data_IF_713246194238
#
_entry.id   IF_713246194238
#
_cell.length_a   1.000
_cell.length_b   1.000
_cell.length_c   1.000
_cell.angle_alpha   90.00
_cell.angle_beta   90.00
_cell.angle_gamma   90.00
#
_symmetry.space_group_name_H-M   'P 1'
#
loop_
_entity.id
_entity.type
_entity.pdbx_description
1 polymer ?
#
# COMPACT_ATOMS: atom_id res chain seq x y z
N UNK A 1 4.06 33.53 -28.80
CA UNK A 1 2.72 32.20 -27.99
C UNK A 1 3.18 32.25 -26.64
N UNK A 2 2.43 33.18 -25.81
CA UNK A 2 2.79 32.89 -24.68
C UNK A 2 2.19 31.40 -23.73
N UNK A 3 3.29 30.98 -23.34
CA UNK A 3 2.90 29.88 -22.16
C UNK A 3 1.80 29.89 -21.26
N UNK A 4 0.84 29.73 -21.06
CA UNK A 4 -0.49 29.95 -20.17
C UNK A 4 -0.06 28.79 -18.70
N UNK A 5 1.35 29.85 -18.09
CA UNK A 5 1.30 28.65 -16.61
C UNK A 5 0.31 28.72 -15.86
N UNK A 6 -0.27 27.83 -15.35
CA UNK A 6 -1.53 27.63 -14.76
C UNK A 6 -0.95 27.40 -13.13
N UNK A 7 -1.25 28.42 -11.80
CA UNK A 7 -0.34 28.14 -10.32
C UNK A 7 -1.47 27.65 -10.01
N UNK A 8 -1.21 26.29 -9.67
CA UNK A 8 -1.87 25.79 -8.65
C UNK A 8 -1.69 26.11 -7.15
N UNK A 9 -2.70 26.49 -6.27
CA UNK A 9 -1.87 26.23 -4.85
C UNK A 9 -2.53 25.79 -3.80
N UNK A 10 -1.82 24.97 -3.53
CA UNK A 10 -2.14 24.33 -2.38
C UNK A 10 -1.33 23.99 -1.37
N UNK A 11 -1.95 24.96 0.24
CA UNK A 11 -1.27 24.68 1.28
C UNK A 11 0.04 24.82 1.47
N UNK A 12 0.32 26.46 0.80
CA UNK A 12 1.51 26.85 0.67
C UNK A 12 2.81 26.16 -0.30
N UNK A 13 2.02 25.30 -1.33
CA UNK A 13 3.59 24.74 -2.01
C UNK A 13 2.59 25.25 -3.26
N UNK A 14 3.37 25.58 -4.28
CA UNK A 14 2.97 26.26 -5.79
C UNK A 14 4.02 25.12 -6.54
N UNK A 15 3.11 23.76 -6.91
CA UNK A 15 3.26 23.04 -8.36
C UNK A 15 3.38 24.09 -9.56
N UNK A 16 4.49 24.15 -10.19
CA UNK A 16 4.17 24.69 -12.15
C UNK A 16 3.81 24.03 -12.68
N UNK A 17 2.73 23.34 -12.99
CA UNK A 17 1.77 22.48 -13.68
C UNK A 17 1.54 23.43 -15.69
N UNK A 18 2.63 22.88 -16.49
CA UNK A 18 2.46 23.00 -17.61
C UNK A 18 1.14 22.76 -18.10
N UNK A 19 0.54 21.72 -18.37
CA UNK A 19 -0.86 21.40 -18.58
C UNK A 19 -1.18 20.45 -17.28
N UNK A 20 -2.83 19.87 -17.26
CA UNK A 20 -3.35 19.79 -16.39
C UNK A 20 -3.26 17.76 -16.97
N UNK A 21 -2.72 17.43 -18.17
CA UNK A 21 -2.54 16.06 -18.38
C UNK A 21 -1.29 15.80 -18.42
N UNK A 22 -0.57 16.62 -18.33
CA UNK A 22 1.17 16.31 -18.12
C UNK A 22 1.41 15.79 -16.83
N UNK A 23 1.80 13.99 -17.14
CA UNK A 23 1.72 13.01 -15.93
C UNK A 23 3.85 13.40 -15.64
N UNK A 24 4.40 13.56 -16.72
CA UNK A 24 5.64 13.49 -17.03
C UNK A 24 6.03 14.87 -16.12
N UNK A 25 5.61 15.70 -16.38
CA UNK A 25 6.25 17.21 -15.84
C UNK A 25 5.36 17.31 -14.74
N UNK A 26 4.63 16.77 -14.00
CA UNK A 26 4.18 16.56 -12.63
C UNK A 26 5.10 15.83 -11.86
N UNK A 27 5.72 14.35 -12.48
CA UNK A 27 6.24 13.75 -11.91
C UNK A 27 8.02 14.43 -11.98
N UNK A 28 8.29 15.19 -12.94
CA UNK A 28 9.58 16.11 -12.83
C UNK A 28 9.45 17.44 -11.97
N UNK A 29 8.24 17.94 -11.54
CA UNK A 29 7.83 19.15 -10.50
C UNK A 29 8.09 18.71 -9.46
N UNK A 30 7.85 17.30 -9.07
CA UNK A 30 7.95 16.67 -7.73
C UNK A 30 9.49 16.03 -6.85
N UNK A 31 10.04 15.84 -7.94
CA UNK A 31 11.62 15.41 -7.95
C UNK A 31 12.23 16.73 -7.80
N UNK A 32 12.14 18.21 -8.63
CA UNK A 32 12.36 19.14 -8.56
C UNK A 32 12.27 20.03 -7.14
N UNK A 33 10.96 19.87 -6.60
CA UNK A 33 10.83 20.38 -5.40
C UNK A 33 10.57 19.71 -4.38
N UNK A 34 11.72 18.57 -4.66
CA UNK A 34 12.58 17.32 -3.39
C UNK A 34 10.79 16.68 -2.72
N UNK A 35 9.41 16.55 -3.25
CA UNK A 35 9.13 15.60 -2.26
C UNK A 35 9.21 14.52 -2.58
N UNK A 36 10.18 13.45 -3.32
CA UNK A 36 10.90 11.86 -3.25
C UNK A 36 11.97 11.94 -4.04
N UNK A 37 13.16 11.58 -3.80
CA UNK A 37 14.36 10.98 -4.88
C UNK A 37 13.79 10.71 -5.70
N UNK A 38 13.00 9.29 -5.89
CA UNK A 38 12.51 8.35 -7.44
C UNK A 38 11.33 8.65 -7.11
N UNK A 39 10.47 8.08 -8.05
CA UNK A 39 9.12 8.21 -8.53
C UNK A 39 8.46 7.36 -9.96
N UNK A 40 7.80 7.03 -9.58
CA UNK A 40 7.22 5.90 -11.36
C UNK A 40 5.71 6.05 -10.98
N UNK A 41 5.13 6.42 -12.21
CA UNK A 41 3.38 6.04 -12.40
C UNK A 41 3.18 4.87 -13.46
N UNK A 42 1.77 4.73 -13.26
CA UNK A 42 1.33 3.33 -14.52
C UNK A 42 0.04 4.01 -14.41
N UNK A 43 -0.22 4.02 -15.33
CA UNK A 43 -1.91 4.45 -16.03
C UNK A 43 -2.72 3.38 -16.90
N UNK A 44 -3.28 2.52 -16.18
CA UNK A 44 -4.68 1.50 -17.27
C UNK A 44 -6.00 2.51 -17.68
N UNK A 45 -6.40 2.54 -18.89
CA UNK A 45 -7.75 2.72 -19.06
C UNK A 45 -8.22 1.19 -19.88
N UNK A 46 -9.35 1.08 -19.52
CA UNK A 46 -10.02 -0.43 -20.10
C UNK A 46 -8.74 -1.53 -19.70
N UNK A 47 -8.31 -1.95 -19.36
CA UNK A 47 -7.31 -2.62 -19.15
C UNK A 47 -5.56 -2.38 -19.99
N UNK A 48 -6.26 -1.10 -20.68
CA UNK A 48 -4.96 -1.40 -21.40
C UNK A 48 -3.63 0.12 -20.65
N UNK A 49 -2.60 -0.16 -20.57
CA UNK A 49 -1.42 0.72 -19.63
C UNK A 49 -1.40 1.86 -20.97
N UNK A 50 -1.96 2.97 -20.67
CA UNK A 50 -2.06 3.90 -21.43
C UNK A 50 -1.00 5.11 -21.16
N UNK A 51 -0.29 5.06 -19.83
CA UNK A 51 0.77 5.58 -19.45
C UNK A 51 1.74 5.15 -18.83
N UNK A 52 3.15 5.10 -18.86
CA UNK A 52 4.03 4.92 -17.60
C UNK A 52 5.34 5.62 -18.19
N UNK A 53 6.02 6.60 -16.69
CA UNK A 53 6.95 7.32 -16.22
C UNK A 53 7.65 7.05 -15.02
N UNK A 54 8.85 7.32 -15.06
CA UNK A 54 10.06 7.07 -14.01
C UNK A 54 10.66 8.13 -14.07
N UNK A 55 10.97 8.78 -13.12
CA UNK A 55 11.78 10.11 -12.70
C UNK A 55 13.06 9.93 -11.73
N UNK A 56 13.79 10.23 -11.48
CA UNK A 56 15.17 10.43 -10.71
C UNK A 56 15.78 9.54 -10.40
N UNK A 57 16.70 9.04 -9.01
CA UNK A 57 17.32 7.80 -9.02
C UNK A 57 16.79 7.36 -7.83
N UNK A 58 17.11 5.55 -7.39
CA UNK A 58 16.57 4.74 -6.54
C UNK A 58 17.05 5.35 -5.33
N UNK A 59 18.33 5.84 -5.62
CA UNK A 59 19.29 6.30 -3.99
C UNK A 59 19.83 7.45 -4.55
N UNK A 60 19.95 8.56 -3.69
CA UNK A 60 20.64 9.86 -3.75
C UNK A 60 21.70 10.13 -2.53
N UNK A 61 21.03 9.30 -1.33
CA UNK A 61 21.90 10.07 -0.04
C UNK A 61 22.58 8.90 0.67
N UNK A 62 23.46 8.57 1.02
CA UNK A 62 23.94 7.29 2.16
C UNK A 62 23.78 8.01 3.93
N UNK A 63 23.26 8.70 3.99
CA UNK A 63 22.46 10.04 5.53
C UNK A 63 21.64 11.22 5.04
N UNK A 64 21.49 11.40 6.10
CA UNK A 64 21.02 13.07 5.65
C UNK A 64 21.93 13.86 5.29
N UNK A 65 22.28 14.94 4.32
CA UNK A 65 23.34 15.74 4.06
C UNK A 65 24.25 14.88 3.67
N UNK A 66 24.70 13.38 3.12
CA UNK A 66 25.47 12.97 3.13
C UNK A 66 25.25 11.81 1.56
N UNK A 67 25.35 12.82 -0.03
CA UNK A 67 25.52 12.50 -1.21
C UNK A 67 25.91 10.79 -0.91
N UNK A 68 25.13 10.01 -1.73
CA UNK A 68 25.62 8.41 -2.53
C UNK A 68 26.88 8.44 -2.97
N UNK A 69 28.08 7.77 -1.54
CA UNK A 69 29.52 7.67 -2.38
C UNK A 69 28.82 6.56 -4.06
N UNK A 70 27.75 6.06 -4.38
CA UNK A 70 27.87 5.48 -5.83
C UNK A 70 27.31 5.91 -6.69
N UNK A 71 26.68 6.14 -7.72
CA UNK A 71 26.25 6.50 -8.37
C UNK A 71 25.41 5.58 -8.71
N UNK A 72 23.76 5.73 -8.27
CA UNK A 72 23.02 4.75 -9.21
C UNK A 72 22.24 4.81 -10.43
N UNK A 73 22.00 3.74 -10.84
CA UNK A 73 21.32 4.34 -12.15
C UNK A 73 20.06 4.78 -11.91
N UNK A 74 19.38 5.34 -13.11
CA UNK A 74 17.81 6.20 -13.31
C UNK A 74 16.96 5.07 -12.69
N UNK A 75 15.85 5.43 -12.00
CA UNK A 75 14.79 4.85 -11.88
C UNK A 75 13.88 4.58 -13.11
N UNK A 76 13.57 3.39 -13.25
CA UNK A 76 12.87 3.03 -14.26
C UNK A 76 11.60 2.25 -13.83
N UNK A 77 10.80 1.44 -15.28
CA UNK A 77 9.80 1.10 -14.79
C UNK A 77 9.78 -0.53 -13.76
N UNK A 78 11.03 -0.97 -13.97
CA UNK A 78 11.66 -2.13 -12.91
C UNK A 78 12.09 -2.42 -11.88
N UNK A 79 12.13 -0.29 -11.39
CA UNK A 79 12.59 -0.40 -9.99
C UNK A 79 11.30 -0.41 -9.03
N UNK A 80 11.48 -1.37 -7.95
CA UNK A 80 11.09 -1.52 -7.15
C UNK A 80 11.29 -0.98 -5.53
N UNK A 81 9.70 -0.45 -5.30
CA UNK A 81 9.91 0.27 -4.34
C UNK A 81 8.89 -0.75 -3.13
N UNK A 82 9.47 -0.31 -2.04
CA UNK A 82 8.71 -0.79 -0.44
C UNK A 82 7.26 -0.08 -0.54
N UNK A 83 6.15 -0.33 -1.05
CA UNK A 83 4.86 -0.32 -0.79
C UNK A 83 4.13 0.06 0.13
N UNK A 84 4.86 -0.02 1.74
CA UNK A 84 4.45 0.11 2.67
C UNK A 84 2.63 -0.53 3.54
N UNK A 85 2.10 0.29 3.71
CA UNK A 85 0.96 0.14 3.97
C UNK A 85 -0.28 -0.56 2.66
N UNK A 86 -0.07 -0.49 1.32
CA UNK A 86 -0.36 -1.26 0.21
C UNK A 86 -0.50 -3.03 0.58
N UNK A 87 0.85 -3.09 1.03
CA UNK A 87 0.80 -5.16 1.44
C UNK A 87 -0.67 -5.38 2.28
N UNK A 88 -1.29 -4.35 2.76
CA UNK A 88 -2.96 -4.66 2.90
C UNK A 88 -3.63 -5.33 2.38
N UNK A 89 -3.51 -4.63 1.45
CA UNK A 89 -4.48 -5.33 0.29
C UNK A 89 -3.94 -6.20 -0.01
N UNK A 90 -2.60 -7.00 -0.08
CA UNK A 90 -2.27 -8.51 -0.74
C UNK A 90 -2.73 -9.13 0.40
N UNK A 91 -2.50 -8.96 1.90
CA UNK A 91 -2.87 -9.53 3.00
C UNK A 91 -4.45 -9.90 3.14
N UNK A 92 -5.04 -8.42 2.73
CA UNK A 92 -6.48 -8.95 2.98
C UNK A 92 -7.31 -10.02 2.11
N UNK A 93 -6.49 -9.36 0.59
CA UNK A 93 -7.14 -10.51 -0.55
C UNK A 93 -6.37 -12.18 -0.26
N UNK A 94 -5.42 -12.35 0.13
CA UNK A 94 -4.62 -13.62 0.65
C UNK A 94 -5.67 -13.86 1.47
N UNK A 95 -6.01 -13.46 2.65
CA UNK A 95 -6.31 -14.06 3.65
C UNK A 95 -8.21 -14.41 3.42
N UNK A 96 -8.99 -13.50 2.45
CA UNK A 96 -10.14 -13.58 2.16
C UNK A 96 -10.36 -14.74 0.88
N UNK A 97 -8.92 -15.03 -0.23
CA UNK A 97 -9.20 -16.46 -1.39
C UNK A 97 -8.89 -17.83 -0.16
N UNK A 98 -8.32 -17.66 0.92
CA UNK A 98 -8.16 -18.80 1.89
C UNK A 98 -9.63 -19.04 2.20
N UNK A 99 -10.23 -18.26 2.87
CA UNK A 99 -11.31 -18.04 3.05
C UNK A 99 -12.62 -18.82 2.08
N UNK A 100 -12.40 -18.36 1.14
CA UNK A 100 -13.22 -18.81 -0.03
C UNK A 100 -12.70 -20.11 -0.34
N UNK A 101 -12.03 -20.43 -0.82
CA UNK A 101 -10.99 -21.68 -0.51
C UNK A 101 -11.53 -23.22 0.43
N UNK A 102 -12.20 -22.44 1.46
CA UNK A 102 -13.03 -23.44 2.88
C UNK A 102 -14.36 -23.40 2.77
N UNK A 103 -14.71 -22.41 1.59
CA UNK A 103 -16.18 -22.00 2.03
C UNK A 103 -16.69 -21.39 2.85
N UNK A 104 -15.85 -20.44 3.42
CA UNK A 104 -16.10 -19.52 4.80
C UNK A 104 -15.95 -17.99 4.21
N UNK A 105 -16.74 -17.39 5.14
CA UNK A 105 -16.34 -15.87 4.83
C UNK A 105 -15.59 -15.06 6.23
N UNK A 106 -15.59 -13.65 5.62
CA UNK A 106 -15.34 -12.74 6.72
C UNK A 106 -16.01 -12.78 8.42
N UNK A 107 -16.84 -12.98 8.39
CA UNK A 107 -17.71 -13.15 9.95
C UNK A 107 -16.80 -14.02 10.49
N UNK A 108 -16.06 -15.39 9.78
CA UNK A 108 -15.21 -16.14 10.53
C UNK A 108 -14.80 -15.56 12.12
N UNK A 109 -14.77 -16.24 13.33
CA UNK A 109 -14.20 -15.63 14.64
C UNK A 109 -12.67 -15.75 14.68
N UNK A 110 -11.89 -15.36 14.68
CA UNK A 110 -10.71 -15.17 14.20
C UNK A 110 -9.87 -16.27 15.49
N UNK A 111 -11.00 -16.53 16.68
CA UNK A 111 -10.45 -17.68 17.61
C UNK A 111 -10.43 -18.63 17.25
N UNK A 112 -11.05 -18.97 15.85
CA UNK A 112 -11.11 -20.24 15.04
C UNK A 112 -9.60 -21.06 14.63
N UNK A 113 -8.89 -19.29 14.30
CA UNK A 113 -7.75 -19.39 13.90
C UNK A 113 -6.46 -19.84 14.80
N UNK A 114 -6.94 -18.79 15.77
CA UNK A 114 -5.23 -18.26 16.58
C UNK A 114 -5.64 -18.41 17.72
N UNK A 115 -5.22 -19.46 18.70
CA UNK A 115 -5.90 -19.75 19.78
C UNK A 115 -5.38 -18.25 21.11
N UNK A 116 -5.02 -17.13 21.16
CA UNK A 116 -4.62 -16.00 21.43
C UNK A 116 -5.80 -15.52 21.31
N UNK A 117 -6.61 -15.30 20.51
CA UNK A 117 -8.55 -14.84 20.29
C UNK A 117 -9.42 -15.90 21.06
N UNK A 118 -8.72 -16.86 22.01
CA UNK A 118 -9.94 -17.34 22.71
C UNK A 118 -10.14 -16.72 24.43
N UNK A 119 -8.70 -15.00 24.63
CA UNK A 119 -9.20 -14.61 25.58
C UNK A 119 -10.50 -13.63 25.92
N UNK A 120 -11.15 -13.46 26.20
CA UNK A 120 -12.72 -12.96 26.34
C UNK A 120 -12.58 -11.42 25.88
N UNK A 121 -11.52 -11.03 25.91
CA UNK A 121 -11.53 -9.12 25.19
C UNK A 121 -11.00 -9.63 23.96
N UNK A 122 -10.97 -10.77 23.07
CA UNK A 122 -10.51 -11.11 21.76
C UNK A 122 -11.32 -11.85 21.00
N UNK A 123 -12.73 -12.96 22.00
CA UNK A 123 -13.45 -14.08 21.32
C UNK A 123 -14.60 -13.80 20.27
N UNK A 124 -14.61 -12.24 20.29
CA UNK A 124 -15.87 -11.86 19.23
C UNK A 124 -15.49 -11.62 18.02
N UNK A 125 -13.97 -11.02 18.00
CA UNK A 125 -13.32 -10.40 16.57
C UNK A 125 -13.10 -11.37 15.90
N UNK A 126 -13.64 -10.88 14.83
CA UNK A 126 -14.17 -11.77 13.38
C UNK A 126 -12.55 -11.18 12.60
N UNK A 127 -12.60 -12.29 10.93
CA UNK A 127 -11.88 -12.07 10.32
C UNK A 127 -11.80 -10.08 9.67
N UNK A 128 -13.31 -9.95 9.02
CA UNK A 128 -13.93 -8.84 9.16
C UNK A 128 -13.14 -7.87 9.71
N UNK A 129 -13.59 -7.88 10.98
CA UNK A 129 -13.15 -7.14 11.69
C UNK A 129 -11.46 -6.30 11.70
N UNK A 130 -11.07 -7.73 11.84
CA UNK A 130 -9.62 -7.19 11.39
C UNK A 130 -9.33 -6.38 10.40
N UNK A 131 -9.64 -6.79 9.30
CA UNK A 131 -9.75 -6.13 7.71
C UNK A 131 -10.58 -4.70 7.66
N UNK A 132 -11.14 -4.12 8.43
CA UNK A 132 -12.09 -3.32 8.08
C UNK A 132 -11.54 -2.28 9.20
N UNK A 133 -10.25 -2.31 9.75
CA UNK A 133 -10.14 -1.66 11.09
C UNK A 133 -11.25 -1.68 12.00
N UNK A 134 -12.06 -2.92 12.38
CA UNK A 134 -12.63 -1.93 13.81
C UNK A 134 -12.85 -3.53 14.49
N UNK A 135 -11.66 -3.80 14.62
CA UNK A 135 -11.44 -4.98 16.07
C UNK A 135 -11.24 -4.54 17.40
N UNK A 136 -10.61 -2.92 17.50
CA UNK A 136 -10.80 -2.56 18.68
C UNK A 136 -9.16 -2.00 18.92
N UNK A 137 -8.57 -2.90 17.99
CA UNK A 137 -6.89 -2.54 17.88
C UNK A 137 -5.78 -1.50 18.31
N UNK A 138 -4.99 -1.07 19.06
CA UNK A 138 -4.27 0.12 18.65
C UNK A 138 -3.82 0.53 17.43
N UNK A 139 -3.46 1.62 16.71
CA UNK A 139 -3.24 1.70 15.45
C UNK A 139 -1.64 1.45 14.91
N UNK A 140 -0.67 1.62 16.26
CA UNK A 140 0.80 0.91 16.20
C UNK A 140 1.25 0.40 17.24
N UNK A 141 2.00 -0.47 16.79
CA UNK A 141 2.85 -1.47 18.12
C UNK A 141 4.33 -0.86 18.26
N UNK A 142 4.81 -0.38 19.07
CA UNK A 142 5.82 0.11 19.33
C UNK A 142 7.38 -0.90 19.99
N UNK A 143 7.10 -1.74 19.88
CA UNK A 143 7.68 -2.78 20.70
C UNK A 143 8.44 -2.72 18.84
N UNK A 144 9.93 -2.49 19.41
CA UNK A 144 10.83 -2.69 17.68
C UNK A 144 11.83 -3.41 17.98
N UNK A 145 12.04 -4.21 19.19
CA UNK A 145 13.26 -5.50 19.46
C UNK A 145 13.16 -6.32 18.34
N UNK A 146 14.03 -6.99 17.54
CA UNK A 146 13.92 -7.97 16.79
C UNK A 146 14.12 -9.06 17.61
N UNK A 147 14.84 -9.35 18.63
CA UNK A 147 14.56 -10.26 19.76
C UNK A 147 13.32 -11.08 20.13
N UNK A 148 12.80 -12.14 20.00
CA UNK A 148 11.84 -12.37 19.85
C UNK A 148 10.30 -11.88 19.63
N UNK A 149 10.56 -11.05 18.65
CA UNK A 149 9.42 -9.94 18.60
C UNK A 149 8.30 -10.46 18.15
N UNK A 150 7.65 -11.58 17.40
CA UNK A 150 6.52 -12.46 17.10
C UNK A 150 5.74 -12.53 18.55
N UNK A 151 7.23 -13.50 19.48
CA UNK A 151 6.26 -14.12 20.47
C UNK A 151 5.85 -12.98 21.85
N UNK A 152 6.51 -11.72 21.92
CA UNK A 152 6.18 -10.67 22.55
C UNK A 152 4.69 -10.29 21.76
N UNK A 153 4.67 -9.95 20.51
CA UNK A 153 3.55 -9.49 19.80
C UNK A 153 2.82 -10.50 20.17
N UNK A 154 2.43 -11.58 20.31
CA UNK A 154 1.60 -12.51 20.29
C UNK A 154 0.87 -12.57 21.57
N UNK A 155 1.92 -12.38 23.02
CA UNK A 155 2.16 -11.85 24.65
C UNK A 155 0.64 -10.58 24.91
N UNK A 156 1.74 -10.09 24.27
CA UNK A 156 1.07 -8.66 24.52
C UNK A 156 0.39 -7.42 23.68
N UNK A 157 0.07 -8.13 22.52
CA UNK A 157 -1.18 -7.22 20.85
C UNK A 157 -2.52 -7.54 21.77
N UNK A 158 -3.10 -6.40 22.59
CA UNK A 158 -4.69 -6.27 22.42
C UNK A 158 -5.74 -5.46 21.83
N UNK A 159 -6.48 -5.32 22.02
CA UNK A 159 -7.52 -4.05 21.66
C UNK A 159 -7.40 -3.37 23.14
N UNK A 160 -7.84 -2.16 22.72
CA UNK A 160 -8.33 -0.95 23.44
C UNK A 160 -9.51 -0.46 23.31
N UNK A 161 -10.32 -0.75 22.27
CA UNK A 161 -11.89 -0.58 22.33
C UNK A 161 -12.57 -1.17 21.87
N UNK A 162 -13.48 -1.78 22.11
CA UNK A 162 -14.42 -2.66 22.16
C UNK A 162 -14.34 -3.08 20.79
N UNK A 163 -14.66 -4.31 20.36
CA UNK A 163 -14.82 -4.84 18.76
C UNK A 163 -15.78 -4.09 18.19
N UNK A 164 -15.38 -3.89 17.04
CA UNK A 164 -17.02 -3.08 16.16
C UNK A 164 -17.29 -1.96 16.66
N UNK A 165 -17.18 -1.17 17.46
CA UNK A 165 -17.55 -0.09 18.32
C UNK A 165 -17.03 1.00 17.59
N UNK A 166 -15.71 0.97 17.47
CA UNK A 166 -14.77 2.48 16.69
C UNK A 166 -14.06 2.07 15.20
N UNK A 167 -14.03 2.86 14.45
CA UNK A 167 -13.06 2.26 13.13
C UNK A 167 -11.67 3.26 13.49
N UNK A 168 -10.98 2.57 13.80
CA UNK A 168 -9.47 3.10 13.72
C UNK A 168 -8.50 2.21 12.97
N UNK A 169 -7.90 2.93 12.21
CA UNK A 169 -6.70 2.32 11.43
C UNK A 169 -6.00 1.75 12.20
N UNK A 170 -5.20 0.33 11.67
CA UNK A 170 -4.60 -0.12 12.63
C UNK A 170 -3.33 -1.37 11.93
N UNK A 171 -2.42 -1.11 12.09
CA UNK A 171 -1.05 -1.70 11.64
C UNK A 171 -1.02 -3.05 12.47
N UNK A 172 -1.55 -2.87 13.90
CA UNK A 172 -1.54 -4.30 15.01
C UNK A 172 -3.05 -5.15 14.20
N UNK A 173 -3.95 -4.56 13.70
CA UNK A 173 -5.20 -5.67 13.42
C UNK A 173 -4.15 -6.48 12.30
N UNK A 174 -3.59 -5.56 11.38
CA UNK A 174 -3.56 -6.46 10.54
C UNK A 174 -2.14 -7.61 10.32
N UNK A 175 -1.35 -6.90 11.35
CA UNK A 175 -0.36 -8.04 11.36
C UNK A 175 -0.89 -9.51 11.93
N UNK A 176 -2.13 -9.48 13.10
CA UNK A 176 -3.30 -10.28 13.30
C UNK A 176 -3.57 -11.14 12.15
N UNK A 177 -4.16 -10.32 11.30
CA UNK A 177 -4.77 -11.05 9.68
C UNK A 177 -3.93 -11.78 8.77
N UNK A 178 -2.51 -11.06 8.61
CA UNK A 178 -1.43 -11.97 8.47
C UNK A 178 -1.21 -13.65 8.96
N UNK A 179 -1.21 -13.09 10.75
CA UNK A 179 -0.77 -14.31 11.09
C UNK A 179 -2.29 -15.16 11.18
N UNK A 180 -3.54 -14.57 10.65
CA UNK A 180 -4.94 -15.73 10.81
C UNK A 180 -4.56 -16.07 9.32
N UNK A 181 -3.90 -15.53 8.36
CA UNK A 181 -3.86 -15.85 6.61
C UNK A 181 -2.48 -17.62 6.90
N UNK A 182 -1.14 -17.27 8.17
CA UNK A 182 -0.90 -18.25 8.34
C UNK A 182 -1.11 -19.69 8.66
N UNK A 183 -1.81 -19.37 9.97
CA UNK A 183 -2.98 -20.55 10.44
C UNK A 183 -3.75 -21.10 9.70
N UNK A 184 -4.52 -20.09 8.63
CA UNK A 184 -5.42 -20.85 7.79
C UNK A 184 -4.76 -21.88 6.89
N UNK A 185 -3.94 -21.21 5.75
CA UNK A 185 -3.68 -21.24 4.64
C UNK A 185 -2.17 -22.61 5.27
N UNK A 186 -1.30 -22.76 6.70
CA UNK A 186 -0.59 -23.71 6.91
C UNK A 186 0.95 -23.20 6.85
N UNK A 187 1.09 -22.11 6.07
CA UNK A 187 2.50 -21.70 5.55
C UNK A 187 2.92 -19.92 5.90
N UNK A 188 3.80 -19.67 5.59
CA UNK A 188 4.07 -18.62 5.69
C UNK A 188 3.21 -17.12 4.98
N UNK A 189 3.31 -15.80 5.26
CA UNK A 189 2.46 -14.99 4.42
C UNK A 189 3.06 -15.18 3.19
N UNK A 190 4.59 -14.69 2.70
CA UNK A 190 5.07 -14.32 2.12
C UNK A 190 4.52 -15.67 0.60
N UNK A 191 4.80 -16.77 1.03
CA UNK A 191 4.45 -17.75 0.53
C UNK A 191 3.14 -18.15 -0.08
N UNK A 192 2.18 -17.54 0.81
CA UNK A 192 0.75 -17.70 0.93
C UNK A 192 0.10 -16.62 -0.14
N UNK A 193 0.82 -15.14 0.46
CA UNK A 193 0.21 -14.12 -0.77
C UNK A 193 0.77 -14.56 -2.25
N UNK A 194 1.92 -15.22 -2.03
CA UNK A 194 3.03 -15.47 -3.51
C UNK A 194 1.95 -16.30 -4.32
N UNK A 195 1.85 -17.47 -4.08
CA UNK A 195 0.52 -18.14 -4.55
C UNK A 195 -1.29 -18.11 -4.62
N UNK A 196 -1.67 -17.18 -4.07
CA UNK A 196 -2.76 -16.62 -3.84
C UNK A 196 -3.23 -15.64 -4.40
N UNK A 197 -2.16 -14.44 -4.91
CA UNK A 197 -2.40 -13.36 -4.92
C UNK A 197 -1.35 -12.99 -6.53
N UNK A 198 -0.21 -13.15 -5.67
CA UNK A 198 1.13 -12.58 -6.95
C UNK A 198 0.92 -13.38 -8.26
N UNK A 199 1.54 -14.45 -8.06
CA UNK A 199 1.47 -15.62 -9.19
C UNK A 199 -0.03 -15.05 -10.50
N UNK A 200 -1.33 -15.73 -9.70
CA UNK A 200 -2.26 -15.90 -10.20
C UNK A 200 -2.47 -14.41 -11.03
N UNK A 201 -1.93 -13.24 -10.48
CA UNK A 201 -2.42 -12.02 -10.74
C UNK A 201 -1.08 -11.18 -11.69
N UNK A 202 -0.29 -12.56 -12.36
CA UNK A 202 0.93 -12.03 -13.06
C UNK A 202 1.95 -11.10 -12.58
N UNK A 203 1.90 -11.19 -10.85
CA UNK A 203 2.50 -10.11 -10.29
C UNK A 203 4.30 -10.49 -9.88
N UNK A 204 5.03 -11.16 -10.83
CA UNK A 204 6.18 -11.55 -10.63
C UNK A 204 7.15 -10.70 -9.98
N UNK A 205 7.18 -9.36 -10.27
CA UNK A 205 7.76 -8.45 -9.89
C UNK A 205 7.80 -7.90 -8.39
N UNK A 206 6.88 -8.30 -7.59
CA UNK A 206 6.27 -8.12 -6.18
C UNK A 206 6.27 -9.08 -5.51
N UNK A 207 7.02 -8.83 -4.36
CA UNK A 207 7.08 -9.82 -3.15
C UNK A 207 8.11 -9.07 -1.90
N UNK A 208 7.91 -10.01 -0.76
CA UNK A 208 8.64 -9.55 0.24
C UNK A 208 9.79 -9.82 0.33
N UNK A 209 10.90 -9.44 0.93
CA UNK A 209 12.48 -9.16 1.22
C UNK A 209 13.14 -9.16 -0.08
N UNK A 210 13.22 -8.06 -1.00
CA UNK A 210 13.46 -8.10 -1.59
C UNK A 210 15.68 -8.09 -2.29
N UNK A 211 16.09 -7.42 -0.76
CA UNK A 211 17.54 -7.96 -0.86
C UNK A 211 18.06 -9.18 -0.90
N UNK A 212 17.09 -10.31 -0.64
CA UNK A 212 17.42 -11.83 -0.92
C UNK A 212 17.24 -12.12 -1.74
N UNK A 213 16.92 -11.49 -3.28
CA UNK A 213 15.70 -12.26 -3.93
C UNK A 213 17.67 -12.32 -5.27
N UNK A 214 17.88 -13.35 -5.83
CA UNK A 214 18.64 -13.60 -7.09
C UNK A 214 17.75 -13.60 -8.15
N UNK A 215 17.95 -12.68 -9.50
CA UNK A 215 19.34 -11.47 -9.37
C UNK A 215 18.99 -10.82 -8.38
N UNK A 216 19.77 -9.90 -8.18
CA UNK A 216 19.78 -8.59 -7.39
C UNK A 216 18.53 -7.63 -8.16
N UNK A 217 17.70 -7.30 -7.84
CA UNK A 217 17.08 -6.38 -7.42
C UNK A 217 16.98 -4.56 -7.29
N UNK A 218 16.70 -3.74 -8.29
CA UNK A 218 16.90 -2.38 -7.65
C UNK A 218 15.96 -1.99 -6.98
N UNK A 219 15.75 -1.57 -5.94
CA UNK A 219 14.86 -1.39 -4.96
C UNK A 219 15.38 0.80 -4.95
N UNK A 220 14.05 1.27 -4.50
CA UNK A 220 14.40 2.06 -3.79
C UNK A 220 14.56 2.74 -2.51
N UNK A 221 15.59 3.05 -2.06
CA UNK A 221 15.81 3.44 -0.54
C UNK A 221 14.99 4.18 -0.20
N UNK A 222 14.88 3.96 1.59
CA UNK A 222 13.78 4.53 1.95
C UNK A 222 14.47 5.78 3.04
N UNK A 223 14.42 5.52 4.52
CA UNK A 223 14.55 6.38 5.62
C UNK A 223 15.71 6.52 5.93
N UNK A 224 16.67 7.44 5.96
CA UNK A 224 17.63 6.81 7.29
C UNK A 224 17.81 6.62 8.79
N UNK A 225 17.20 5.47 9.35
CA UNK A 225 16.77 5.38 10.44
C UNK A 225 17.49 5.15 11.66
N UNK A 226 17.50 6.19 12.57
CA UNK A 226 18.12 6.00 13.93
C UNK A 226 17.56 4.90 15.13
N UNK A 227 16.15 5.32 15.33
CA UNK A 227 15.47 4.48 16.20
C UNK A 227 14.57 3.58 15.31
N UNK A 228 15.24 2.17 15.25
CA UNK A 228 16.22 1.51 15.48
C UNK A 228 17.38 2.00 14.61
N UNK A 229 18.48 1.69 15.11
CA UNK A 229 19.79 2.01 14.40
C UNK A 229 20.02 1.42 13.43
N UNK A 230 19.55 1.15 11.86
CA UNK A 230 19.55 0.45 10.96
C UNK A 230 20.38 1.34 9.50
N UNK A 231 20.62 2.66 10.00
CA UNK A 231 21.21 3.50 9.13
C UNK A 231 19.88 3.55 7.71
N UNK A 232 20.29 3.90 6.20
CA UNK A 232 19.85 3.85 5.38
C UNK A 232 19.12 2.70 4.59
N UNK A 233 18.08 2.36 4.74
CA UNK A 233 17.10 1.62 5.10
C UNK A 233 17.08 1.66 3.43
N UNK A 234 17.17 -0.01 2.61
CA UNK A 234 17.42 -0.36 1.78
C UNK A 234 17.58 -1.76 1.23
N UNK A 235 16.51 -1.99 0.57
CA UNK A 235 15.94 -3.27 0.08
C UNK A 235 15.45 -4.09 1.23
N UNK A 236 15.54 -3.51 2.48
CA UNK A 236 14.48 -3.91 3.51
C UNK A 236 13.06 -3.23 4.14
N UNK A 237 12.04 -3.76 4.61
CA UNK A 237 10.94 -3.40 5.31
C UNK A 237 11.31 -1.73 5.65
N UNK A 238 10.76 -0.63 5.11
CA UNK A 238 10.41 0.55 6.46
C UNK A 238 10.24 0.61 7.58
N UNK A 239 9.40 -0.05 7.91
CA UNK A 239 7.72 -0.50 8.71
C UNK A 239 9.50 -0.94 9.58
N UNK A 240 9.23 0.06 10.91
CA UNK A 240 9.89 -0.60 11.61
C UNK A 240 9.66 -2.03 12.81
N UNK A 241 8.20 -2.04 12.85
CA UNK A 241 7.67 -2.93 13.49
C UNK A 241 7.65 -4.11 12.29
N UNK A 242 7.22 -4.38 11.15
CA UNK A 242 7.34 -4.91 10.53
C UNK A 242 9.03 -6.07 10.32
N UNK A 243 9.39 -5.01 10.55
CA UNK A 243 11.16 -5.37 10.37
C UNK A 243 11.58 -5.97 11.68
N UNK A 244 11.14 -5.77 12.68
CA UNK A 244 11.55 -6.98 14.11
C UNK A 244 10.41 -7.80 14.67
N UNK A 245 9.36 -7.79 12.90
CA UNK A 245 8.63 -9.20 13.27
C UNK A 245 9.23 -9.94 11.98
N UNK A 246 10.40 -9.47 11.15
CA UNK A 246 10.62 -10.53 10.33
C UNK A 246 10.65 -10.28 8.75
N UNK A 247 10.20 -9.17 8.63
CA UNK A 247 9.88 -8.19 6.72
C UNK A 247 8.77 -8.84 6.51
N UNK A 248 8.40 -9.77 6.69
CA UNK A 248 6.96 -10.38 5.76
C UNK A 248 5.77 -10.53 6.72
N UNK A 249 5.37 -9.45 6.98
CA UNK A 249 4.13 -9.32 7.66
C UNK A 249 2.85 -8.67 6.95
N UNK A 250 1.65 -8.63 8.31
CA UNK A 250 0.46 -8.51 7.54
C UNK A 250 0.30 -6.94 7.06
N UNK A 251 0.78 -6.30 7.59
CA UNK A 251 0.50 -4.99 7.84
C UNK A 251 1.39 -3.64 6.40
N UNK A 252 2.75 -4.82 6.60
CA UNK A 252 3.93 -4.03 5.46
C UNK A 252 4.99 -4.84 5.32
N UNK A 253 5.77 -4.69 4.15
CA UNK A 253 6.51 -5.65 4.05
C UNK A 253 7.32 -5.74 2.62
N UNK A 254 5.52 -5.64 1.38
CA UNK A 254 5.85 -5.78 0.24
C UNK A 254 6.78 -4.98 -0.51
N UNK A 255 7.30 -5.60 -2.21
CA UNK A 255 7.86 -4.97 -2.14
C UNK A 255 7.30 -4.82 -4.35
N UNK A 256 7.66 -3.71 -4.33
CA UNK A 256 6.61 -4.22 -6.19
C UNK A 256 6.79 -3.06 -7.07
N UNK A 257 6.78 -3.10 -8.33
CA UNK A 257 6.57 -1.86 -9.41
C UNK A 257 5.11 -1.45 -9.68
N UNK A 258 5.33 -0.10 -10.03
CA UNK A 258 3.79 0.30 -10.79
C UNK A 258 2.96 -0.67 -11.46
N UNK A 259 3.88 -0.82 -12.55
CA UNK A 259 2.85 -2.07 -13.58
C UNK A 259 2.52 -3.60 -12.67
N UNK A 260 3.00 -3.98 -12.01
CA UNK A 260 2.68 -5.15 -11.07
C UNK A 260 1.49 -4.47 -9.96
N UNK A 261 1.72 -3.44 -9.78
CA UNK A 261 0.03 -2.81 -8.77
C UNK A 261 -0.85 -2.87 -10.08
N UNK A 262 -0.88 -2.43 -11.04
CA UNK A 262 -1.98 -1.98 -11.98
C UNK A 262 -2.23 -3.13 -11.94
N UNK A 263 -1.88 -4.40 -12.03
CA UNK A 263 -2.76 -5.61 -12.18
C UNK A 263 -3.78 -5.99 -11.17
N UNK A 264 -3.52 -5.77 -9.93
CA UNK A 264 -4.03 -5.76 -8.46
C UNK A 264 -5.47 -4.83 -8.82
N UNK A 265 -5.16 -3.18 -9.25
CA UNK A 265 -6.12 -1.83 -9.36
C UNK A 265 -7.42 -3.54 -10.56
N UNK A 266 -6.71 -3.11 -11.85
CA UNK A 266 -7.24 -4.12 -12.74
C UNK A 266 -7.88 -4.62 -12.04
N UNK A 267 -7.50 -6.05 -11.15
CA UNK A 267 -8.52 -7.32 -10.53
C UNK A 267 -9.98 -6.94 -9.63
N UNK A 268 -9.21 -5.26 -8.88
CA UNK A 268 -10.63 -4.51 -7.86
C UNK A 268 -11.59 -3.67 -9.26
N UNK A 269 -11.03 -3.39 -10.24
CA UNK A 269 -11.86 -2.85 -11.47
C UNK A 269 -13.02 -3.52 -12.41
N UNK A 270 -12.45 -4.70 -12.58
CA UNK A 270 -13.50 -5.72 -13.08
C UNK A 270 -14.72 -5.56 -11.76
N UNK A 271 -15.62 -6.18 -12.67
CA UNK A 271 -17.33 -6.98 -12.29
C UNK A 271 -16.64 -8.28 -11.52
N UNK A 272 -17.26 -8.53 -10.14
CA UNK A 272 -16.72 -9.58 -9.34
C UNK A 272 -17.60 -11.07 -10.53
N UNK A 273 -16.56 -11.83 -10.70
CA UNK A 273 -16.92 -12.70 -11.65
C UNK A 273 -15.85 -12.74 -12.64
N UNK A 274 -15.46 -11.56 -13.42
CA UNK A 274 -15.11 -11.52 -14.70
C UNK A 274 -13.52 -11.33 -14.75
N UNK A 275 -13.23 -10.89 -13.25
CA UNK A 275 -11.42 -10.99 -13.13
C UNK A 275 -11.00 -12.70 -12.65
N UNK A 276 -9.93 -12.41 -12.43
CA UNK A 276 -8.73 -13.32 -11.63
C UNK A 276 -8.90 -13.84 -10.09
N UNK A 277 -9.47 -12.56 -9.76
CA UNK A 277 -10.15 -13.15 -8.36
C UNK A 277 -11.21 -13.78 -8.28
N UNK A 278 -11.79 -14.42 -7.30
CA UNK A 278 -12.70 -15.17 -6.73
C UNK A 278 -14.23 -13.89 -6.53
N UNK A 279 -15.56 -13.97 -7.11
CA UNK A 279 -16.54 -12.68 -7.09
C UNK A 279 -16.58 -12.66 -5.87
N UNK A 280 -16.36 -13.08 -4.86
CA UNK A 280 -16.44 -13.27 -3.63
C UNK A 280 -15.27 -12.18 -2.97
N UNK A 281 -14.05 -12.17 -2.88
CA UNK A 281 -12.90 -11.61 -2.87
C UNK A 281 -13.32 -9.62 -3.53
N UNK A 282 -13.73 -9.74 -5.17
CA UNK A 282 -13.89 -8.52 -5.26
C UNK A 282 -14.95 -8.06 -4.61
N UNK A 283 -16.12 -8.65 -4.42
CA UNK A 283 -17.06 -8.11 -3.83
C UNK A 283 -17.17 -7.74 -1.96
N UNK A 284 -15.80 -8.54 -1.17
CA UNK A 284 -15.56 -8.11 0.28
C UNK A 284 -14.86 -6.88 -0.17
N UNK A 285 -13.62 -6.80 -0.73
CA UNK A 285 -12.95 -5.64 -1.02
C UNK A 285 -13.27 -4.19 -1.65
N UNK A 286 -14.53 -4.20 -2.55
CA UNK A 286 -15.15 -2.71 -2.78
C UNK A 286 -16.59 -2.70 -2.21
N UNK A 287 -17.34 -3.39 -1.05
CA UNK A 287 -17.85 -3.26 -0.83
C UNK A 287 -17.79 -2.54 0.99
N UNK A 288 -18.42 -1.01 1.11
CA UNK A 288 -18.43 -0.64 2.08
C UNK A 288 -18.65 -1.16 3.43
N UNK A 289 -18.06 -1.12 4.35
CA UNK A 289 -18.23 -2.11 5.38
C UNK A 289 -18.48 -1.10 6.59
N UNK A 290 -17.49 -0.01 6.76
CA UNK A 290 -17.19 0.43 8.24
C UNK A 290 -17.07 2.12 7.31
N UNK A 291 -17.10 3.21 8.50
CA UNK A 291 -16.85 4.65 7.90
C UNK A 291 -15.70 4.85 8.53
N UNK A 292 -14.90 5.92 8.08
CA UNK A 292 -13.33 6.19 8.97
C UNK A 292 -14.37 7.81 9.30
N UNK A 293 -13.69 8.77 10.63
CA UNK A 293 -14.27 10.20 11.10
C UNK A 293 -13.54 11.14 9.82
N UNK A 294 -12.44 10.54 9.12
CA UNK A 294 -12.41 11.64 8.12
C UNK A 294 -12.70 11.43 7.09
N UNK A 295 -13.83 10.85 6.91
CA UNK A 295 -14.90 10.51 5.68
C UNK A 295 -15.16 9.85 4.73
N UNK A 296 -13.72 8.67 4.23
CA UNK A 296 -13.92 8.00 3.78
C UNK A 296 -14.38 6.71 4.23
N UNK A 297 -14.56 5.70 3.64
CA UNK A 297 -15.42 4.36 3.61
C UNK A 297 -14.88 3.01 3.71
N UNK A 298 -15.01 2.60 4.73
CA UNK A 298 -13.62 1.16 4.66
C UNK A 298 -14.11 -0.28 4.34
N UNK A 299 -13.83 -0.67 3.12
CA UNK A 299 -14.28 -2.48 2.67
C UNK A 299 -12.91 -3.05 3.51
N UNK A 300 -13.00 -4.23 3.34
CA UNK A 300 -12.29 -5.57 3.92
C UNK A 300 -10.65 -5.31 2.64
N UNK A 301 -9.72 -4.35 3.52
CA UNK A 301 -9.05 -3.46 2.87
C UNK A 301 -8.94 -2.51 2.45
N UNK A 302 -9.42 -2.59 1.35
CA UNK A 302 -9.10 -0.86 0.42
C UNK A 302 -9.97 -0.05 1.17
N UNK A 303 -9.62 0.95 1.19
CA UNK A 303 -10.17 2.33 1.32
C UNK A 303 -11.19 2.50 0.09
N UNK A 304 -12.66 3.16 0.40
CA UNK A 304 -13.26 3.85 -1.09
C UNK A 304 -13.90 5.56 -0.25
N UNK A 305 -13.48 6.16 -1.40
CA UNK A 305 -13.46 7.20 -1.91
C UNK A 305 -12.87 8.60 -1.01
N UNK A 306 -11.23 7.97 -0.85
CA UNK A 306 -10.11 9.05 -0.67
C UNK A 306 -10.55 10.17 -0.83
N UNK A 307 -10.01 11.53 -1.08
CA UNK A 307 -10.03 12.23 -1.09
C UNK A 307 -9.02 12.85 -2.32
N UNK A 308 -7.92 12.26 -2.40
CA UNK A 308 -6.71 12.10 -3.63
C UNK A 308 -7.39 11.41 -4.58
N UNK A 309 -8.17 10.37 -4.50
CA UNK A 309 -8.32 9.30 -5.67
C UNK A 309 -9.78 9.90 -6.20
N UNK A 310 -10.20 11.07 -5.73
CA UNK A 310 -11.96 11.25 -6.29
C UNK A 310 -11.52 11.88 -7.91
N UNK A 311 -10.44 11.84 -8.58
CA UNK A 311 -10.57 11.69 -9.92
C UNK A 311 -10.88 10.75 -11.01
N UNK A 312 -10.91 9.69 -9.94
CA UNK A 312 -11.53 8.43 -10.77
C UNK A 312 -13.18 8.15 -10.11
N UNK A 313 -13.20 8.63 -9.40
CA UNK A 313 -14.92 8.64 -9.01
C UNK A 313 -15.18 8.95 -7.33
N UNK A 314 -15.95 8.54 -6.97
CA UNK A 314 -16.77 8.83 -5.75
C UNK A 314 -16.78 7.26 -5.14
N UNK A 315 -16.57 6.19 -5.88
CA UNK A 315 -16.42 4.72 -5.09
C UNK A 315 -15.35 4.67 -5.43
N UNK A 316 -14.46 5.05 -5.57
CA UNK A 316 -12.69 4.57 -5.81
C UNK A 316 -12.16 3.76 -4.97
N UNK A 317 -11.86 2.85 -5.18
CA UNK A 317 -11.30 1.61 -3.98
C UNK A 317 -9.82 1.53 -4.37
N UNK A 318 -9.03 2.00 -2.98
CA UNK A 318 -7.27 1.88 -3.15
C UNK A 318 -6.75 2.26 -1.94
N UNK A 319 -5.21 2.37 -1.59
CA UNK A 319 -4.96 2.58 -0.81
C UNK A 319 -3.49 3.35 -1.02
N UNK A 320 -2.87 4.03 0.44
CA UNK A 320 -1.40 4.86 0.57
C UNK A 320 -1.05 3.60 1.42
N UNK A 321 0.58 4.06 1.24
CA UNK A 321 1.64 3.65 1.73
C UNK A 321 2.56 4.62 2.15
N UNK A 322 2.91 4.56 3.24
CA UNK A 322 3.64 5.04 3.86
C UNK A 322 5.34 6.48 3.61
N UNK A 323 5.68 5.13 2.85
CA UNK A 323 6.89 5.27 1.71
C UNK A 323 6.68 6.56 0.75
N UNK A 324 5.05 6.91 0.50
CA UNK A 324 4.97 7.51 -0.88
C UNK A 324 4.07 7.44 -1.69
N UNK A 325 3.62 5.89 -1.80
CA UNK A 325 3.01 4.79 -2.97
C UNK A 325 1.24 4.92 -2.32
N UNK A 326 0.53 4.87 -3.69
CA UNK A 326 -0.51 4.92 -3.99
C UNK A 326 -1.16 3.58 -5.17
N UNK A 327 -2.11 3.14 -4.56
CA UNK A 327 -2.73 2.84 -5.75
C UNK A 327 -4.57 2.74 -5.54
N UNK A 328 -5.11 3.12 -6.46
CA UNK A 328 -6.43 3.04 -6.93
C UNK A 328 -7.27 2.80 -7.95
N UNK A 329 -8.12 2.32 -7.71
CA UNK A 329 -9.34 2.16 -9.21
C UNK A 329 -10.34 2.42 -9.21
N UNK A 330 -11.25 2.78 -10.26
CA UNK A 330 -13.21 2.62 -9.86
C UNK A 330 -13.67 1.54 -10.13
N UNK A 331 -14.21 0.53 -9.02
CA UNK A 331 -14.99 -0.81 -9.74
C UNK A 331 -16.17 -0.36 -10.70
N UNK A 332 -16.15 -1.40 -11.47
CA UNK A 332 -16.63 -1.07 -12.94
C UNK A 332 -16.64 0.60 -13.91
N UNK A 333 -15.35 0.97 -13.32
CA UNK A 333 -14.96 2.21 -14.15
C UNK A 333 -13.88 1.85 -15.10
N UNK A 334 -13.29 2.74 -15.66
CA UNK A 334 -12.42 2.32 -16.43
C UNK A 334 -10.92 2.48 -16.32
N UNK A 335 -10.65 3.42 -15.12
CA UNK A 335 -9.33 4.03 -15.21
C UNK A 335 -9.00 3.29 -13.93
N UNK A 336 -7.43 3.11 -13.54
CA UNK A 336 -7.00 2.65 -12.72
C UNK A 336 -5.72 3.40 -12.79
N UNK A 337 -5.22 3.94 -11.31
CA UNK A 337 -3.88 4.56 -11.19
C UNK A 337 -3.11 3.99 -10.34
N UNK A 338 -1.40 3.95 -10.60
CA UNK A 338 -0.87 3.53 -9.38
C UNK A 338 0.41 4.66 -9.66
N UNK A 339 0.87 5.20 -8.30
CA UNK A 339 1.96 5.99 -7.70
C UNK A 339 3.05 5.41 -7.16
N UNK A 340 4.28 5.62 -7.26
CA UNK A 340 4.92 4.96 -6.27
C UNK A 340 5.97 5.76 -6.06
N UNK A 341 6.59 6.44 -5.30
CA UNK A 341 7.15 7.27 -4.57
C UNK A 341 8.17 6.48 -3.07
N UNK A 342 9.59 7.01 -2.99
CA UNK A 342 10.27 7.14 -2.19
C UNK A 342 10.59 8.46 -1.04
N UNK A 343 9.27 8.87 -0.86
CA UNK A 343 8.96 10.36 0.06
C UNK A 343 9.82 10.53 1.09
N UNK A 344 10.05 9.29 1.83
CA UNK A 344 10.94 9.40 3.12
C UNK A 344 12.15 9.33 2.74
N UNK A 345 12.75 9.50 1.92
CA UNK A 345 14.39 9.50 1.73
C UNK A 345 14.74 10.97 0.74
N UNK A 346 15.92 11.17 2.15
CA UNK A 346 16.94 9.83 3.13
C UNK A 346 15.85 9.84 4.18
N UNK A 347 15.08 11.28 4.43
CA UNK A 347 14.09 11.56 5.86
C UNK A 347 12.73 11.68 5.22
N UNK A 348 11.82 11.59 6.53
CA UNK A 348 10.43 11.88 6.70
C UNK A 348 10.24 13.34 6.43
N UNK A 349 9.65 13.72 5.46
CA UNK A 349 8.84 14.96 5.06
C UNK A 349 7.72 14.82 5.17
N UNK A 350 7.16 16.25 5.45
CA UNK A 350 5.78 16.64 5.16
C UNK A 350 4.73 15.47 4.06
N UNK A 351 3.54 15.11 4.95
CA UNK A 351 3.15 14.03 4.10
C UNK A 351 1.86 14.95 3.49
N UNK A 352 1.56 15.95 3.31
CA UNK A 352 0.73 16.96 2.83
C UNK A 352 1.49 17.24 1.29
N UNK A 353 3.08 17.34 1.11
CA UNK A 353 3.43 17.26 -0.24
C UNK A 353 2.89 15.46 -1.40
N UNK A 354 2.88 15.15 -0.68
CA UNK A 354 2.88 13.69 -1.75
C UNK A 354 1.99 13.29 -1.51
N UNK A 355 0.66 13.68 -0.77
CA UNK A 355 -0.70 13.96 -1.09
C UNK A 355 -1.45 15.09 -2.00
N UNK A 356 -0.79 16.01 -2.07
CA UNK A 356 -0.99 16.73 -2.83
C UNK A 356 -0.70 15.93 -4.64
N UNK A 357 0.69 15.86 -4.73
CA UNK A 357 1.13 14.81 -5.49
C UNK A 357 0.29 13.63 -6.01
N UNK A 358 -0.33 12.92 -5.50
CA UNK A 358 -1.22 11.77 -5.82
C UNK A 358 -2.78 12.06 -6.12
N UNK A 359 -3.06 13.47 -5.52
CA UNK A 359 -4.12 13.96 -6.31
C UNK A 359 -3.80 14.79 -7.46
N UNK A 360 -3.04 15.61 -7.73
CA UNK A 360 -2.91 15.80 -9.31
C UNK A 360 -2.59 14.66 -10.30
N UNK A 361 -2.37 13.93 -9.77
CA UNK A 361 -1.90 12.33 -10.70
C UNK A 361 -2.91 11.66 -11.17
N UNK A 362 -4.07 11.79 -10.47
CA UNK A 362 -5.27 11.01 -10.17
C UNK A 362 -6.00 12.05 -11.05
N UNK A 363 -6.28 13.50 -10.82
CA UNK A 363 -7.19 14.24 -11.74
C UNK A 363 -6.52 14.67 -12.92
N UNK A 364 -5.21 14.64 -12.96
CA UNK A 364 -4.45 14.53 -14.29
C UNK A 364 -4.80 13.57 -15.34
N UNK A 365 -4.92 12.39 -14.88
CA UNK A 365 -5.02 11.09 -15.15
C UNK A 365 -6.64 11.34 -15.72
N UNK A 366 -7.54 11.72 -14.64
CA UNK A 366 -9.07 11.77 -15.62
C UNK A 366 -9.35 12.37 -16.43
N UNK A 367 -8.45 13.36 -16.59
CA UNK A 367 -8.21 14.43 -17.49
C UNK A 367 -8.15 14.02 -18.53
N UNK A 368 -6.87 13.24 -18.76
CA UNK A 368 -6.42 13.22 -19.98
C UNK A 368 -6.91 12.12 -20.36
N UNK A 369 -8.44 11.05 -20.19
CA UNK A 369 -8.81 9.89 -20.67
C UNK A 369 -10.12 10.07 -20.13
N UNK A 370 -11.29 11.11 -19.69
CA UNK A 370 -12.18 11.55 -20.12
C UNK A 370 -13.05 10.78 -19.25
N UNK A 371 -12.51 10.40 -17.90
CA UNK A 371 -13.42 9.81 -16.61
C UNK A 371 -13.60 11.06 -15.97
N UNK A 372 -15.60 11.43 -16.79
CA UNK A 372 -16.07 12.13 -16.36
C UNK A 372 -18.00 11.41 -16.41
#
# INVERSE_FOLDING_TARGET
>A
MGINVAKAKVVGYFFHVRNTGDIEGLLAAGLSDGVYGAATVAIAVDGDVVAQHAVGRPRTWDAPDVPAEREWPPTDSATRFDLASITKLVTAATLLCLLDERGADASLPVAELLPEFAEPAMSGITVAQLLSHTAGFPAEWHDRSPDDGAVRFRAAARPVDAPGTVHRYSCVGYIWAGLAAEALGAAPLDVLAGRRMLEPLGMGETGFRPAIAAPPVITAATEFQTDPPRGMVHGEVHDETAWALGGAVGNAGLFGTAQNLLKLAEALRLPPGDGPLPASVVRAMTTPVARADDGYRQALGPRIGETWARGLGATAVGHTGFTGTAVATEPGGRLSVVFLSNRVHPQRGPADRVQAMRRHITDAAATAWGVR
#
